data_IF_380761485144
#
_entry.id   IF_380761485144
#
_cell.length_a   1.000
_cell.length_b   1.000
_cell.length_c   1.000
_cell.angle_alpha   90.00
_cell.angle_beta   90.00
_cell.angle_gamma   90.00
#
_symmetry.space_group_name_H-M   'P 1'
#
loop_
_entity.id
_entity.type
_entity.pdbx_description
1 polymer ?
#
# COMPACT_ATOMS: atom_id res chain seq x y z
N UNK A 1 -8.56 -5.22 -1.69
CA UNK A 1 -7.67 -4.94 -0.87
C UNK A 1 -6.50 -4.50 -2.12
N UNK A 2 -4.78 -4.12 -1.45
CA UNK A 2 -3.82 -4.65 -2.30
C UNK A 2 -3.71 -5.50 -3.51
N UNK A 3 -4.59 -6.68 -3.72
CA UNK A 3 -4.19 -7.69 -4.48
C UNK A 3 -4.12 -7.55 -5.83
N UNK A 4 -4.68 -5.98 -6.18
CA UNK A 4 -4.83 -5.57 -7.55
C UNK A 4 -2.67 -5.67 -7.98
N UNK A 5 -2.11 -5.20 -6.82
CA UNK A 5 -0.51 -5.33 -7.10
C UNK A 5 0.13 -6.90 -7.53
N UNK A 6 -0.54 -7.82 -6.75
CA UNK A 6 -0.57 -9.17 -7.09
C UNK A 6 -0.74 -9.66 -8.45
N UNK A 7 -1.74 -8.61 -8.88
CA UNK A 7 -1.59 -8.93 -10.45
C UNK A 7 -0.98 -8.18 -11.78
N UNK A 8 -0.66 -7.06 -11.43
CA UNK A 8 -0.39 -5.78 -12.39
C UNK A 8 0.16 -5.39 -11.09
N UNK A 9 1.76 -5.81 -11.03
CA UNK A 9 2.40 -5.16 -9.92
C UNK A 9 2.69 -3.27 -10.31
N UNK A 10 2.32 -2.49 -11.44
CA UNK A 10 2.52 -1.40 -11.72
C UNK A 10 1.49 -0.57 -12.74
N UNK A 11 0.12 -1.53 -12.64
CA UNK A 11 -0.44 -0.86 -13.10
C UNK A 11 -1.27 0.80 -12.62
N UNK A 12 -1.00 0.39 -11.36
CA UNK A 12 -1.32 2.41 -10.28
C UNK A 12 -0.15 2.49 -9.62
N UNK A 13 1.19 2.49 -10.26
CA UNK A 13 2.33 3.20 -9.80
C UNK A 13 1.70 5.22 -9.41
N UNK A 14 1.08 5.21 -10.37
CA UNK A 14 0.97 6.73 -10.13
C UNK A 14 -0.20 7.39 -9.07
N UNK A 15 -0.72 6.06 -8.54
CA UNK A 15 -1.37 6.06 -7.46
C UNK A 15 -0.52 6.34 -6.47
N UNK A 16 0.54 5.37 -6.43
CA UNK A 16 1.57 5.40 -5.61
C UNK A 16 2.22 6.88 -5.27
N UNK A 17 3.16 7.24 -6.15
CA UNK A 17 3.44 8.77 -5.88
C UNK A 17 2.54 9.53 -5.79
N UNK A 18 1.05 9.90 -5.91
CA UNK A 18 0.43 10.95 -5.43
C UNK A 18 0.38 10.43 -4.00
N UNK A 19 0.10 9.42 -3.30
CA UNK A 19 0.44 9.08 -1.97
C UNK A 19 1.44 9.65 -1.50
N UNK A 20 2.74 9.77 -1.83
CA UNK A 20 4.35 9.98 -1.47
C UNK A 20 4.40 11.66 -1.21
N UNK A 21 2.93 12.61 -2.07
CA UNK A 21 2.68 14.00 -1.54
C UNK A 21 2.38 14.28 -0.35
N UNK A 22 1.72 13.37 0.02
CA UNK A 22 1.52 13.26 1.75
C UNK A 22 2.03 12.77 2.62
N UNK A 23 2.64 11.43 2.41
CA UNK A 23 3.52 10.67 3.36
C UNK A 23 4.94 11.39 3.07
N UNK A 24 5.48 12.27 2.58
CA UNK A 24 6.63 12.48 2.07
C UNK A 24 7.47 12.36 0.69
N UNK A 25 7.63 13.42 -0.26
CA UNK A 25 7.95 13.32 -1.43
C UNK A 25 9.16 13.09 -1.68
N UNK A 26 10.17 12.13 -0.63
CA UNK A 26 11.38 11.77 -0.51
C UNK A 26 11.41 10.62 -0.99
N UNK A 27 10.31 9.90 -0.79
CA UNK A 27 10.39 8.56 -0.10
C UNK A 27 9.94 7.59 -1.76
N UNK A 28 10.37 6.85 -2.35
CA UNK A 28 10.04 5.91 -3.53
C UNK A 28 8.95 5.14 -2.92
N UNK A 29 7.65 4.68 -4.05
CA UNK A 29 7.10 3.44 -3.49
C UNK A 29 7.36 2.57 -4.02
N UNK A 30 7.43 1.30 -3.43
CA UNK A 30 7.55 -0.03 -4.08
C UNK A 30 5.91 -0.66 -4.20
N UNK A 31 5.33 -1.08 -5.27
CA UNK A 31 4.08 -1.50 -5.07
C UNK A 31 4.11 -3.06 -4.59
N UNK A 32 3.77 -3.82 -3.62
CA UNK A 32 3.87 -5.17 -2.91
C UNK A 32 2.28 -5.37 -2.92
N UNK A 33 2.08 -6.54 -3.45
CA UNK A 33 0.63 -7.59 -2.93
C UNK A 33 0.68 -8.01 -1.84
N UNK A 34 -0.55 -8.51 -1.11
CA UNK A 34 -0.58 -9.42 -0.02
C UNK A 34 0.34 -10.57 -0.20
N UNK A 35 0.05 -11.53 -1.20
CA UNK A 35 0.69 -12.85 -1.69
C UNK A 35 2.24 -12.44 -1.59
N UNK A 36 2.57 -11.38 -2.41
CA UNK A 36 3.64 -11.39 -3.09
C UNK A 36 4.58 -10.27 -1.27
N UNK A 37 3.95 -9.44 -0.35
CA UNK A 37 4.41 -9.34 0.82
C UNK A 37 4.76 -10.67 1.31
N UNK A 38 3.63 -11.62 1.67
CA UNK A 38 4.02 -12.85 2.39
C UNK A 38 4.55 -14.31 2.21
N UNK A 39 5.17 -14.16 0.83
CA UNK A 39 5.84 -15.36 0.28
C UNK A 39 7.05 -15.00 -0.63
N UNK A 40 7.19 -14.03 -0.90
CA UNK A 40 8.41 -13.19 -1.46
C UNK A 40 9.75 -13.67 -0.46
N UNK A 41 10.74 -14.26 -0.72
CA UNK A 41 12.15 -14.82 -0.18
C UNK A 41 13.07 -14.30 -1.17
N UNK A 42 12.61 -13.70 -2.26
CA UNK A 42 14.32 -13.42 -2.55
C UNK A 42 14.68 -12.11 -2.64
N UNK A 43 13.72 -11.13 -2.41
CA UNK A 43 13.35 -9.46 -2.33
C UNK A 43 13.81 -8.92 -0.98
N UNK A 44 15.03 -8.96 -0.63
CA UNK A 44 15.30 -8.35 0.50
C UNK A 44 14.56 -7.05 1.18
N UNK A 45 14.22 -6.28 0.02
CA UNK A 45 13.36 -5.30 0.83
C UNK A 45 12.29 -5.29 1.39
N UNK A 46 11.53 -6.81 0.69
CA UNK A 46 10.12 -7.01 1.55
C UNK A 46 10.30 -7.59 2.21
N UNK A 47 11.27 -8.64 2.77
CA UNK A 47 11.83 -9.33 3.64
C UNK A 47 12.24 -8.43 5.08
N UNK A 48 12.92 -7.34 4.61
CA UNK A 48 13.09 -6.27 5.71
C UNK A 48 11.91 -5.93 6.20
N UNK A 49 10.71 -5.25 5.37
CA UNK A 49 9.69 -4.46 5.50
C UNK A 49 8.83 -5.28 6.22
N UNK A 50 8.88 -6.84 6.05
CA UNK A 50 7.86 -7.85 6.59
C UNK A 50 8.74 -7.76 7.74
N UNK A 51 9.54 -7.77 8.66
CA UNK A 51 10.40 -8.13 9.90
C UNK A 51 10.14 -7.10 10.37
N UNK A 52 10.40 -5.85 9.96
CA UNK A 52 10.49 -4.48 10.82
C UNK A 52 9.88 -3.34 10.50
N UNK A 53 9.08 -3.45 9.27
CA UNK A 53 7.90 -2.42 9.08
C UNK A 53 6.93 -2.35 9.97
N UNK A 54 6.32 -0.80 10.47
CA UNK A 54 5.49 -0.60 10.70
C UNK A 54 4.16 -1.35 9.38
N UNK A 55 2.82 -1.60 10.27
CA UNK A 55 1.85 -1.79 9.73
C UNK A 55 0.75 -0.55 10.03
N UNK A 56 0.64 -0.11 8.81
CA UNK A 56 -0.25 0.92 8.97
C UNK A 56 -1.73 0.44 8.87
N UNK A 57 -2.79 0.29 9.71
CA UNK A 57 -4.13 0.23 9.85
C UNK A 57 -4.90 0.86 8.90
N UNK A 58 -5.68 0.83 7.97
CA UNK A 58 -6.71 1.87 8.14
C UNK A 58 -7.70 1.90 8.33
N UNK A 59 -7.75 3.45 9.41
CA UNK A 59 -9.29 3.59 9.94
C UNK A 59 -10.73 3.22 9.42
N UNK A 60 -11.35 2.71 9.70
CA UNK A 60 -12.73 2.59 9.06
C UNK A 60 -13.20 3.55 8.90
N UNK A 61 -13.90 3.75 7.26
CA UNK A 61 -14.67 4.84 6.98
C UNK A 61 -15.57 5.28 7.58
N UNK A 62 -15.90 6.62 7.88
CA UNK A 62 -16.74 7.68 8.48
C UNK A 62 -18.24 7.08 7.57
N UNK A 63 -19.51 6.81 8.41
CA UNK A 63 -20.49 6.41 7.67
C UNK A 63 -20.47 7.89 7.50
N UNK A 64 -20.95 7.97 5.89
CA UNK A 64 -21.77 9.11 5.64
C UNK A 64 -22.79 9.73 5.83
N UNK A 65 -22.62 10.89 6.54
CA UNK A 65 -24.13 12.04 7.17
C UNK A 65 -25.13 11.95 6.06
N UNK A 66 -26.49 10.97 6.42
CA UNK A 66 -27.22 11.39 5.83
C UNK A 66 -27.85 12.48 5.44
N UNK A 67 -27.71 12.87 3.98
CA UNK A 67 -28.71 14.08 3.87
C UNK A 67 -30.03 14.15 4.17
N UNK A 68 -29.83 15.49 5.33
CA UNK A 68 -31.59 15.43 5.55
C UNK A 68 -32.21 15.98 4.37
N UNK A 69 -33.67 15.38 4.69
CA UNK A 69 -34.84 15.91 3.78
C UNK A 69 -34.57 17.28 2.41
#
# INVERSE_FOLDING_TARGET
MAEEFDRDRWGKEDDLWRLTLKAGFRLQPIPVGPKQFREDDVSTIIEMARREGVEIKRKPKRPKAKAGH
#
